data_IF_862251592583
#
_entry.id   IF_862251592583
#
_cell.length_a   1.000
_cell.length_b   1.000
_cell.length_c   1.000
_cell.angle_alpha   90.00
_cell.angle_beta   90.00
_cell.angle_gamma   90.00
#
_symmetry.space_group_name_H-M   'P 1'
#
loop_
_entity.id
_entity.type
_entity.pdbx_description
1 polymer ?
#
# COMPACT_ATOMS: atom_id res chain seq x y z
N UNK A 1 -21.31 -22.23 -6.70
CA UNK A 1 -21.17 -20.97 -5.99
C UNK A 1 -20.31 -21.82 -4.69
N UNK A 2 -19.73 -23.11 -4.45
CA UNK A 2 -19.04 -23.60 -4.00
C UNK A 2 -17.48 -23.22 -3.84
N UNK A 3 -16.92 -23.06 -5.45
CA UNK A 3 -15.42 -22.98 -5.56
C UNK A 3 -15.05 -21.65 -5.06
N UNK A 4 -15.80 -20.45 -5.31
CA UNK A 4 -15.68 -19.37 -4.90
C UNK A 4 -15.24 -19.09 -3.24
N UNK A 5 -16.01 -19.73 -2.93
CA UNK A 5 -15.82 -19.97 -1.18
C UNK A 5 -14.45 -20.71 -0.69
N UNK A 6 -14.25 -21.75 -1.43
CA UNK A 6 -13.32 -22.90 -0.90
C UNK A 6 -11.86 -21.83 -1.18
N UNK A 7 -12.19 -21.31 -2.24
CA UNK A 7 -10.70 -20.73 -2.66
C UNK A 7 -10.03 -19.35 -1.49
N UNK A 8 -11.25 -18.80 -1.61
CA UNK A 8 -11.43 -17.74 -0.21
C UNK A 8 -11.02 -18.21 1.42
N UNK A 9 -11.45 -19.74 1.57
CA UNK A 9 -11.31 -19.81 2.49
C UNK A 9 -9.70 -20.86 2.69
N UNK A 10 -9.30 -20.81 1.44
CA UNK A 10 -7.57 -21.93 1.49
C UNK A 10 -7.06 -20.40 1.04
N UNK A 11 -7.05 -19.93 0.78
CA UNK A 11 -6.25 -17.82 1.01
C UNK A 11 -6.57 -17.47 2.21
N UNK A 12 -7.50 -17.84 3.29
CA UNK A 12 -7.56 -17.64 4.44
C UNK A 12 -7.00 -18.18 5.30
N UNK A 13 -6.64 -19.49 5.09
CA UNK A 13 -5.84 -20.39 5.83
C UNK A 13 -4.43 -20.08 5.85
N UNK A 14 -3.70 -19.91 4.73
CA UNK A 14 -2.19 -19.48 4.83
C UNK A 14 -2.00 -18.18 5.16
N UNK A 15 -2.78 -17.38 5.91
CA UNK A 15 -2.16 -15.77 6.31
C UNK A 15 -1.55 -15.88 7.82
N UNK A 16 -0.57 -15.27 8.13
CA UNK A 16 -0.21 -15.16 9.06
C UNK A 16 -0.97 -13.96 9.81
N UNK A 17 -1.40 -14.45 11.24
CA UNK A 17 -1.42 -13.56 12.18
C UNK A 17 -1.55 -11.76 12.13
N UNK A 18 -0.68 -11.53 11.66
CA UNK A 18 0.01 -10.11 11.40
C UNK A 18 -0.36 -9.96 9.88
N UNK A 19 -0.77 -10.62 8.72
CA UNK A 19 -1.52 -10.35 7.87
C UNK A 19 -2.72 -10.39 7.37
N UNK A 20 -3.76 -11.22 8.21
CA UNK A 20 -4.84 -10.57 9.04
C UNK A 20 -5.27 -9.43 9.40
N UNK A 21 -4.31 -9.26 10.31
CA UNK A 21 -4.74 -7.64 11.22
C UNK A 21 -3.97 -6.48 10.01
N UNK A 22 -3.41 -6.53 9.61
CA UNK A 22 -2.90 -5.92 8.44
C UNK A 22 -4.30 -5.55 7.30
N UNK A 23 -4.57 -6.78 6.99
CA UNK A 23 -6.02 -7.01 5.71
C UNK A 23 -7.13 -6.49 6.69
N UNK A 24 -7.63 -6.90 7.94
CA UNK A 24 -8.39 -6.21 8.59
C UNK A 24 -8.38 -4.58 8.52
N UNK A 25 -7.19 -3.74 9.18
CA UNK A 25 -7.00 -2.47 8.81
C UNK A 25 -6.83 -1.81 7.89
N UNK A 26 -6.88 -2.61 6.40
CA UNK A 26 -7.02 -1.68 5.66
C UNK A 26 -8.29 -1.82 4.93
N UNK A 27 -9.41 -2.88 5.32
CA UNK A 27 -10.65 -3.12 5.18
C UNK A 27 -11.36 -1.68 5.91
N UNK A 28 -11.15 -1.53 7.11
CA UNK A 28 -11.65 -0.62 8.25
C UNK A 28 -11.31 0.93 7.63
N UNK A 29 -9.99 1.14 6.78
CA UNK A 29 -9.68 2.39 6.21
C UNK A 29 -10.78 2.23 4.62
N UNK A 30 -10.86 1.35 4.08
CA UNK A 30 -11.87 1.58 2.83
C UNK A 30 -12.98 1.28 3.12
N UNK A 31 -13.79 1.10 4.71
CA UNK A 31 -15.17 1.65 4.73
C UNK A 31 -15.42 2.32 5.28
N UNK A 32 -14.08 3.08 5.94
CA UNK A 32 -14.49 4.70 6.66
C UNK A 32 -14.05 5.78 5.12
N UNK A 33 -13.28 5.39 4.25
CA UNK A 33 -13.50 6.41 2.73
C UNK A 33 -14.56 6.07 1.85
N UNK A 34 -15.06 4.73 2.17
CA UNK A 34 -16.40 4.49 1.38
C UNK A 34 -17.74 5.29 1.79
N UNK A 35 -17.66 5.70 3.42
CA UNK A 35 -18.62 5.89 4.00
C UNK A 35 -18.54 7.41 4.06
N UNK A 36 -17.63 7.86 3.88
CA UNK A 36 -16.90 9.78 4.04
C UNK A 36 -17.18 10.32 2.41
N UNK A 37 -16.51 9.57 1.18
CA UNK A 37 -16.63 9.81 -0.12
C UNK A 37 -17.53 9.01 -0.58
N UNK A 38 -18.18 8.50 -0.82
CA UNK A 38 -19.57 7.45 -1.47
C UNK A 38 -18.67 6.21 -2.27
N UNK A 39 -19.69 5.53 -2.83
CA UNK A 39 -18.82 4.66 -3.82
C UNK A 39 -19.35 5.26 -5.20
N UNK A 40 -19.89 6.50 -5.48
CA UNK A 40 -20.03 7.11 -6.42
C UNK A 40 -19.41 8.06 -6.77
N UNK A 41 -19.05 8.93 -8.11
CA UNK A 41 -18.71 10.01 -8.35
C UNK A 41 -19.35 11.27 -7.71
N UNK A 42 -18.59 11.37 -6.59
CA UNK A 42 -19.04 13.03 -6.00
C UNK A 42 -18.47 14.09 -6.74
N UNK A 43 -19.13 14.65 -6.93
CA UNK A 43 -18.84 16.66 -7.40
C UNK A 43 -18.02 16.95 -6.58
N UNK A 44 -17.42 17.94 -6.93
CA UNK A 44 -15.49 18.15 -6.66
C UNK A 44 -16.22 18.87 -4.91
N UNK A 45 -17.20 19.82 -5.13
CA UNK A 45 -17.19 20.78 -3.94
C UNK A 45 -17.74 19.91 -3.10
N UNK A 46 -18.58 18.56 -2.93
CA UNK A 46 -18.86 18.01 -2.08
C UNK A 46 -17.90 16.91 -1.55
N UNK A 47 -16.93 16.77 -2.64
CA UNK A 47 -15.45 16.28 -1.69
C UNK A 47 -14.96 16.71 -0.72
N UNK A 48 -14.69 18.36 -1.54
CA UNK A 48 -14.15 18.49 -0.67
C UNK A 48 -15.11 19.38 0.25
N UNK A 49 -15.98 19.88 0.78
CA UNK A 49 -17.10 19.92 1.73
C UNK A 49 -16.89 18.67 3.03
N UNK A 50 -16.81 17.68 2.73
CA UNK A 50 -17.00 16.24 3.29
C UNK A 50 -15.46 16.05 3.91
N UNK A 51 -14.50 16.38 3.45
CA UNK A 51 -13.03 15.94 3.79
C UNK A 51 -12.87 17.23 4.80
N UNK A 52 -13.23 18.41 4.57
CA UNK A 52 -13.16 19.75 5.28
C UNK A 52 -13.99 19.45 6.40
N UNK A 53 -14.95 18.80 6.73
CA UNK A 53 -15.80 18.05 7.75
C UNK A 53 -15.38 16.80 8.80
N UNK A 54 -14.58 17.02 8.07
CA UNK A 54 -13.92 15.16 8.98
C UNK A 54 -12.91 16.11 10.31
N UNK A 55 -13.85 15.94 11.02
CA UNK A 55 -12.78 16.01 12.68
C UNK A 55 -11.32 15.70 12.90
N UNK A 56 -10.52 16.17 12.74
CA UNK A 56 -9.21 15.96 13.12
C UNK A 56 -8.42 16.26 14.72
N UNK A 57 -9.37 15.66 15.38
CA UNK A 57 -8.73 15.85 16.78
C UNK A 57 -8.88 14.40 17.59
N UNK A 58 -7.70 14.26 18.30
CA UNK A 58 -7.35 13.49 19.07
C UNK A 58 -6.16 13.20 19.20
N UNK A 59 -5.14 12.53 20.69
CA UNK A 59 -3.68 11.97 20.54
C UNK A 59 -3.54 10.71 19.69
N UNK A 60 -4.08 10.19 19.09
CA UNK A 60 -4.35 8.97 18.23
C UNK A 60 -4.91 8.98 17.00
N UNK A 61 -4.45 9.28 16.16
CA UNK A 61 -5.40 9.13 14.91
C UNK A 61 -5.42 8.35 14.02
N UNK A 62 -6.23 7.64 13.53
CA UNK A 62 -6.69 6.65 13.14
C UNK A 62 -6.19 6.27 11.76
N UNK A 63 -5.41 5.30 10.96
CA UNK A 63 -4.97 5.56 9.54
C UNK A 63 -5.58 6.33 8.46
N UNK A 64 -7.01 6.37 8.47
CA UNK A 64 -8.10 7.38 7.59
C UNK A 64 -7.59 8.50 8.09
N UNK A 65 -7.72 8.80 9.38
CA UNK A 65 -7.63 10.03 9.67
C UNK A 65 -6.46 10.40 9.62
N UNK A 66 -4.96 9.92 9.53
CA UNK A 66 -3.75 10.10 9.26
C UNK A 66 -3.69 10.85 7.65
N UNK A 67 -4.48 9.92 6.90
CA UNK A 67 -4.31 10.28 4.89
C UNK A 67 -5.48 11.58 4.81
N UNK A 68 -6.80 11.97 5.70
CA UNK A 68 -7.38 13.13 5.60
C UNK A 68 -6.96 14.14 6.24
N UNK A 69 -5.72 13.79 7.29
CA UNK A 69 -4.72 15.31 7.41
C UNK A 69 -3.87 15.64 6.78
N UNK A 70 -3.37 14.45 6.04
CA UNK A 70 -2.63 14.65 5.23
C UNK A 70 -2.94 15.23 3.90
N UNK A 71 -4.04 14.69 3.25
CA UNK A 71 -4.91 15.54 2.26
C UNK A 71 -5.29 17.35 2.55
N UNK A 72 -5.57 17.45 3.79
CA UNK A 72 -6.09 18.61 4.03
C UNK A 72 -5.09 19.38 4.07
N UNK A 73 -3.22 19.21 4.48
CA UNK A 73 -2.25 19.78 4.85
C UNK A 73 -1.81 20.33 3.41
N UNK A 74 -1.71 18.93 2.35
CA UNK A 74 -1.46 19.20 1.13
C UNK A 74 -2.37 20.17 -0.09
N UNK A 75 -3.56 20.49 0.41
CA UNK A 75 -4.84 21.66 -0.01
C UNK A 75 -3.87 22.99 0.31
N UNK A 76 -4.03 23.05 1.40
CA UNK A 76 -4.05 24.50 2.15
C UNK A 76 -2.56 24.84 2.45
N UNK A 77 -1.70 24.15 2.10
CA UNK A 77 0.19 23.99 2.38
C UNK A 77 0.94 24.37 0.90
N UNK A 78 0.19 23.97 -0.26
CA UNK A 78 1.25 23.39 -1.21
C UNK A 78 0.12 24.11 -2.69
N UNK A 79 1.13 25.20 -3.50
CA UNK A 79 0.42 25.13 -5.09
C UNK A 79 -0.18 24.06 -5.46
N UNK A 80 -1.05 24.07 -6.60
CA UNK A 80 -1.53 22.47 -7.27
C UNK A 80 -0.62 21.87 -8.06
N UNK A 81 0.65 22.83 -8.62
CA UNK A 81 1.79 22.01 -8.80
C UNK A 81 2.79 21.53 -8.40
N UNK A 82 2.67 21.73 -6.62
CA UNK A 82 4.03 21.15 -6.06
C UNK A 82 3.31 19.91 -5.37
N UNK A 83 1.64 20.26 -5.09
CA UNK A 83 1.18 19.54 -4.82
C UNK A 83 1.17 17.48 -5.45
N UNK A 84 0.84 18.04 -7.02
CA UNK A 84 1.01 16.82 -7.80
C UNK A 84 2.80 16.73 -7.77
N UNK A 85 3.68 17.22 -7.75
CA UNK A 85 4.94 16.92 -7.39
C UNK A 85 5.24 15.90 -5.97
N UNK A 86 4.74 16.98 -4.85
CA UNK A 86 4.92 15.75 -3.68
C UNK A 86 4.14 14.12 -4.06
N UNK A 87 3.12 14.64 -4.50
CA UNK A 87 2.02 13.16 -4.66
C UNK A 87 2.92 11.91 -5.80
N UNK A 88 3.18 12.96 -6.64
CA UNK A 88 4.32 11.58 -7.51
C UNK A 88 5.17 11.01 -7.32
N UNK A 89 6.32 11.59 -6.32
CA UNK A 89 7.23 11.03 -5.41
C UNK A 89 7.11 10.54 -4.80
N UNK A 90 6.07 10.73 -3.79
CA UNK A 90 5.56 9.73 -2.61
C UNK A 90 5.35 8.32 -3.20
N UNK A 91 4.52 8.18 -3.96
CA UNK A 91 3.65 7.11 -5.11
C UNK A 91 4.98 6.15 -5.68
N UNK A 92 5.79 7.32 -6.39
CA UNK A 92 7.05 6.50 -7.00
C UNK A 92 8.09 5.54 -6.09
N UNK A 93 8.32 6.32 -4.68
CA UNK A 93 8.82 5.91 -4.14
C UNK A 93 8.01 4.59 -2.96
N UNK A 94 7.06 4.62 -2.70
CA UNK A 94 6.04 3.86 -2.42
C UNK A 94 5.78 2.24 -3.28
N UNK A 95 5.70 2.42 -4.09
CA UNK A 95 5.84 1.50 -5.40
C UNK A 95 7.22 0.75 -5.75
N UNK A 96 8.34 1.38 -5.44
CA UNK A 96 9.67 1.28 -5.41
C UNK A 96 9.86 0.34 -4.36
N UNK A 97 9.14 0.84 -3.58
CA UNK A 97 9.35 0.01 -1.53
C UNK A 97 8.50 -1.49 -1.45
N UNK A 98 7.61 -1.35 -2.40
CA UNK A 98 6.60 -2.27 -2.33
C UNK A 98 7.19 -3.51 -2.94
N UNK A 99 7.35 -3.20 -4.40
CA UNK A 99 7.95 -3.81 -5.47
C UNK A 99 8.79 -5.34 -4.97
N UNK A 100 9.90 -4.61 -4.26
CA UNK A 100 10.98 -6.07 -3.27
C UNK A 100 10.79 -6.55 -1.86
N UNK A 101 9.44 -5.85 -1.80
CA UNK A 101 8.81 -6.10 -0.21
C UNK A 101 8.46 -7.46 -0.17
N UNK A 102 8.32 -8.43 -0.99
CA UNK A 102 7.26 -10.16 -1.10
C UNK A 102 8.46 -10.77 -0.29
N UNK A 103 7.80 -12.02 0.48
CA UNK A 103 7.98 -12.91 1.13
C UNK A 103 9.06 -14.10 0.36
N UNK A 104 9.90 -15.20 1.01
CA UNK A 104 10.07 -15.57 0.06
C UNK A 104 9.70 -16.78 -0.52
N UNK A 105 8.27 -16.49 -0.37
CA UNK A 105 7.14 -17.22 -0.53
C UNK A 105 6.73 -16.91 -1.66
N UNK A 106 6.36 -15.66 -1.84
CA UNK A 106 5.74 -15.38 -3.12
C UNK A 106 6.73 -14.51 -4.29
N UNK A 107 8.06 -14.91 -4.13
CA UNK A 107 9.01 -14.72 -5.61
C UNK A 107 8.51 -15.79 -6.28
N UNK A 108 7.98 -17.24 -6.18
CA UNK A 108 7.73 -17.73 -7.35
C UNK A 108 6.08 -17.54 -7.71
N UNK A 109 5.65 -16.67 -7.15
CA UNK A 109 4.44 -16.00 -7.77
C UNK A 109 4.80 -14.63 -8.55
N UNK A 110 5.46 -14.25 -8.41
CA UNK A 110 6.19 -13.08 -9.18
C UNK A 110 6.55 -13.67 -10.52
N UNK A 111 7.72 -14.92 -10.74
CA UNK A 111 8.04 -15.74 -11.61
C UNK A 111 6.93 -16.17 -12.47
N UNK A 112 5.70 -16.57 -11.67
CA UNK A 112 4.47 -17.70 -12.64
C UNK A 112 4.07 -15.88 -13.20
N UNK A 113 3.90 -14.94 -12.64
CA UNK A 113 3.10 -14.18 -13.34
C UNK A 113 3.95 -13.04 -14.19
N UNK A 114 5.07 -13.57 -14.05
CA UNK A 114 6.39 -12.52 -15.24
C UNK A 114 5.77 -13.61 -16.42
N UNK A 115 6.31 -14.83 -16.76
CA UNK A 115 5.69 -16.00 -17.27
C UNK A 115 4.55 -15.86 -18.42
N UNK A 116 3.29 -15.37 -17.32
CA UNK A 116 1.70 -15.02 -17.71
C UNK A 116 1.72 -13.71 -18.71
N UNK A 117 2.97 -12.85 -18.59
CA UNK A 117 2.93 -11.22 -19.12
C UNK A 117 2.04 -10.33 -17.66
N UNK A 118 2.59 -10.34 -16.72
CA UNK A 118 2.30 -10.18 -15.36
C UNK A 118 2.17 -8.43 -15.18
N UNK A 119 1.68 -7.83 -14.02
CA UNK A 119 1.13 -6.90 -13.79
C UNK A 119 2.46 -5.34 -13.74
N UNK A 120 2.19 -4.49 -13.82
CA UNK A 120 3.37 -3.18 -14.04
C UNK A 120 4.50 -3.51 -12.68
N UNK A 121 3.64 -3.89 -11.03
CA UNK A 121 4.43 -4.42 -10.30
C UNK A 121 5.94 -5.35 -10.42
N UNK A 122 5.36 -6.35 -11.32
CA UNK A 122 5.77 -7.76 -11.18
C UNK A 122 7.30 -7.60 -12.31
N UNK A 123 6.76 -6.40 -13.69
CA UNK A 123 8.33 -5.92 -14.80
C UNK A 123 8.72 -5.23 -13.32
N UNK A 124 8.30 -4.23 -12.25
CA UNK A 124 9.41 -3.21 -11.63
C UNK A 124 10.27 -4.01 -11.02
N UNK A 125 9.65 -5.14 -10.48
CA UNK A 125 10.36 -6.41 -9.22
C UNK A 125 11.26 -7.17 -10.01
N UNK A 126 11.38 -7.56 -11.50
CA UNK A 126 11.88 -8.02 -12.19
C UNK A 126 12.97 -7.67 -12.38
N UNK A 127 13.02 -6.43 -12.74
CA UNK A 127 14.33 -5.13 -12.99
C UNK A 127 15.03 -4.43 -11.72
N UNK A 128 14.59 -4.65 -10.71
CA UNK A 128 14.85 -3.86 -8.96
C UNK A 128 15.55 -4.96 -9.00
N UNK A 129 15.92 -6.50 -9.13
CA UNK A 129 15.88 -7.82 -8.97
C UNK A 129 17.37 -8.10 -9.65
N UNK A 130 16.81 -7.77 -10.95
CA UNK A 130 18.29 -7.40 -12.14
C UNK A 130 19.41 -6.73 -11.53
N UNK A 131 18.92 -5.49 -11.29
CA UNK A 131 20.25 -4.60 -10.94
C UNK A 131 20.92 -5.06 -9.60
N UNK A 132 20.51 -5.40 -8.60
CA UNK A 132 20.92 -5.67 -7.74
C UNK A 132 20.87 -4.85 -6.03
N UNK A 133 19.82 -4.42 -6.45
CA UNK A 133 19.29 -3.51 -5.36
C UNK A 133 18.80 -4.46 -4.34
N UNK A 134 18.33 -5.75 -4.48
CA UNK A 134 17.26 -6.44 -3.86
C UNK A 134 18.31 -6.99 -2.84
N UNK A 135 19.71 -7.36 -3.60
CA UNK A 135 20.67 -8.44 -2.93
C UNK A 135 21.83 -7.04 -1.81
N UNK A 136 21.53 -5.94 -1.86
CA UNK A 136 22.06 -4.83 -0.95
C UNK A 136 20.90 -4.78 0.68
N UNK A 137 20.13 -4.49 0.28
CA UNK A 137 19.54 -4.74 1.51
C UNK A 137 18.85 -5.83 2.03
N UNK A 138 19.32 -7.08 1.40
CA UNK A 138 19.37 -8.25 2.11
C UNK A 138 20.85 -8.81 3.12
N UNK A 139 21.82 -7.81 2.93
CA UNK A 139 23.40 -8.32 3.77
C UNK A 139 22.95 -6.99 4.71
N UNK A 140 22.56 -5.89 4.87
CA UNK A 140 22.21 -5.16 5.76
C UNK A 140 21.79 -5.53 7.14
N UNK A 141 21.32 -6.43 6.97
CA UNK A 141 20.39 -7.09 7.68
C UNK A 141 21.03 -8.70 8.65
N UNK A 142 22.35 -8.93 7.77
CA UNK A 142 23.37 -9.44 8.04
C UNK A 142 24.58 -9.33 8.92
N UNK A 143 24.00 -8.45 10.40
CA UNK A 143 25.80 -8.32 10.90
C UNK A 143 26.80 -9.58 10.97
N UNK A 144 28.07 -9.42 11.35
CA UNK A 144 28.55 -9.59 11.58
C UNK A 144 28.65 -11.26 11.98
N UNK A 145 28.78 -12.57 11.62
CA UNK A 145 29.32 -13.67 12.44
C UNK A 145 30.71 -13.67 12.85
N UNK A 146 30.82 -13.31 14.36
CA UNK A 146 31.67 -13.38 15.75
C UNK A 146 32.50 -14.37 15.44
N UNK A 147 33.24 -15.04 15.11
CA UNK A 147 34.65 -16.06 15.38
C UNK A 147 34.75 -15.76 16.85
N UNK A 148 34.58 -16.50 17.83
CA UNK A 148 36.15 -17.02 18.76
C UNK A 148 35.09 -18.15 19.26
#
# INVERSE_FOLDING_TARGET
MTVLQSVLRQARRGMSPEEEDERTRLQQVLHKAKDLLGLTRMLKEEKESAIQRCEISGDSLTTFQKGVKLGKQLIDQLQVELRWKVMAEFWAGTILYIAPSDSKETVDVHVDQLAQGGEFLTHLWALLSVVGILKQAREEHGGPQGEV
#
